data_IF_088170813565
#
_entry.id   IF_088170813565
#
_cell.length_a   1.000
_cell.length_b   1.000
_cell.length_c   1.000
_cell.angle_alpha   90.00
_cell.angle_beta   90.00
_cell.angle_gamma   90.00
#
_symmetry.space_group_name_H-M   'P 1'
#
loop_
_entity.id
_entity.type
_entity.pdbx_description
1 polymer ?
2 non-polymer ?
3 non-polymer ?
4 non-polymer ?
5 non-polymer ?
6 water ?
#
# COMPACT_ATOMS: atom_id res chain seq x y z
N UNK A 2 1.67 -25.24 -29.19
CA UNK A 2 1.70 -24.18 -28.13
C UNK A 2 1.83 -24.79 -26.74
N UNK A 3 2.20 -23.95 -25.78
CA UNK A 3 2.47 -24.37 -24.43
C UNK A 3 2.23 -23.24 -23.45
N UNK A 4 1.92 -23.67 -22.25
CA UNK A 4 1.70 -22.77 -21.14
C UNK A 4 3.03 -22.23 -20.65
N UNK A 5 3.24 -20.94 -20.83
CA UNK A 5 4.46 -20.27 -20.37
C UNK A 5 4.33 -19.74 -18.95
N UNK A 6 3.11 -19.38 -18.54
CA UNK A 6 2.85 -18.92 -17.19
C UNK A 6 1.39 -19.24 -16.86
N UNK A 7 1.14 -19.54 -15.60
CA UNK A 7 -0.24 -19.77 -15.17
C UNK A 7 -0.33 -19.57 -13.68
N UNK A 8 -1.41 -18.91 -13.25
CA UNK A 8 -1.76 -18.88 -11.84
C UNK A 8 -3.25 -18.71 -11.73
N UNK A 9 -3.82 -19.18 -10.64
CA UNK A 9 -5.26 -19.12 -10.50
C UNK A 9 -5.61 -19.18 -9.01
N UNK A 10 -6.78 -18.68 -8.66
CA UNK A 10 -7.22 -18.78 -7.28
C UNK A 10 -8.44 -17.95 -7.03
N UNK A 11 -8.61 -17.52 -5.77
CA UNK A 11 -9.79 -16.75 -5.40
C UNK A 11 -9.39 -15.32 -5.06
N UNK A 12 -10.08 -14.37 -5.68
CA UNK A 12 -9.89 -12.94 -5.45
C UNK A 12 -11.09 -12.37 -4.71
N UNK A 13 -10.88 -11.21 -4.11
CA UNK A 13 -11.95 -10.43 -3.50
C UNK A 13 -12.67 -11.16 -2.37
N UNK A 14 -11.89 -11.89 -1.57
CA UNK A 14 -12.47 -12.59 -0.43
C UNK A 14 -12.49 -11.65 0.77
N UNK A 15 -13.68 -11.19 1.12
CA UNK A 15 -13.84 -10.31 2.26
C UNK A 15 -13.80 -11.13 3.54
N UNK A 16 -13.03 -10.67 4.53
CA UNK A 16 -12.87 -11.40 5.78
C UNK A 16 -12.94 -10.42 6.94
N UNK A 17 -13.80 -10.73 7.91
CA UNK A 17 -13.80 -10.03 9.20
C UNK A 17 -13.40 -11.01 10.29
N UNK A 18 -12.65 -10.53 11.27
CA UNK A 18 -12.40 -11.30 12.47
C UNK A 18 -12.52 -10.39 13.68
N UNK A 19 -13.11 -10.94 14.74
CA UNK A 19 -13.20 -10.27 16.02
C UNK A 19 -12.38 -11.04 17.06
N UNK A 20 -11.72 -10.29 17.93
CA UNK A 20 -11.13 -10.80 19.16
C UNK A 20 -11.90 -10.23 20.33
N UNK A 21 -12.32 -11.10 21.26
CA UNK A 21 -13.08 -10.67 22.45
C UNK A 21 -12.30 -11.03 23.71
N UNK A 22 -11.92 -10.01 24.48
CA UNK A 22 -11.32 -10.23 25.79
C UNK A 22 -12.47 -10.34 26.80
N UNK A 23 -12.73 -11.55 27.26
CA UNK A 23 -13.87 -11.83 28.13
C UNK A 23 -13.66 -11.20 29.52
N UNK A 24 -12.38 -11.05 29.91
CA UNK A 24 -12.04 -10.43 31.21
C UNK A 24 -12.35 -8.94 31.22
N UNK A 25 -11.91 -8.23 30.19
CA UNK A 25 -12.04 -6.77 30.15
C UNK A 25 -13.27 -6.30 29.40
N UNK A 26 -13.83 -7.16 28.55
CA UNK A 26 -14.93 -6.79 27.67
C UNK A 26 -14.50 -6.10 26.39
N UNK A 27 -13.21 -5.82 26.24
CA UNK A 27 -12.74 -5.10 25.06
C UNK A 27 -12.72 -6.04 23.86
N UNK A 28 -13.34 -5.59 22.78
CA UNK A 28 -13.35 -6.34 21.53
C UNK A 28 -12.52 -5.56 20.51
N UNK A 29 -11.90 -6.29 19.60
CA UNK A 29 -11.05 -5.68 18.59
C UNK A 29 -11.40 -6.33 17.27
N UNK A 30 -11.59 -5.53 16.21
CA UNK A 30 -12.01 -6.05 14.93
C UNK A 30 -10.95 -5.83 13.86
N UNK A 31 -10.96 -6.73 12.90
CA UNK A 31 -10.07 -6.73 11.76
C UNK A 31 -10.90 -7.01 10.53
N UNK A 32 -10.68 -6.26 9.46
CA UNK A 32 -11.36 -6.55 8.21
C UNK A 32 -10.39 -6.39 7.07
N UNK A 33 -10.44 -7.37 6.15
CA UNK A 33 -9.52 -7.50 5.03
C UNK A 33 -10.28 -7.82 3.74
N UNK A 34 -9.58 -7.68 2.63
CA UNK A 34 -9.94 -8.36 1.40
C UNK A 34 -8.72 -9.13 0.95
N UNK A 35 -8.90 -10.42 0.67
CA UNK A 35 -7.80 -11.35 0.43
C UNK A 35 -7.90 -11.93 -0.99
N UNK A 36 -6.74 -12.07 -1.63
CA UNK A 36 -6.61 -12.80 -2.87
C UNK A 36 -5.50 -13.83 -2.70
N UNK A 37 -5.77 -15.07 -3.08
CA UNK A 37 -4.73 -16.11 -3.13
C UNK A 37 -4.70 -16.71 -4.52
N UNK A 38 -3.56 -16.61 -5.20
CA UNK A 38 -3.35 -17.26 -6.50
C UNK A 38 -2.21 -18.25 -6.39
N UNK A 39 -2.43 -19.44 -6.93
CA UNK A 39 -1.50 -20.54 -6.87
C UNK A 39 -0.82 -20.79 -8.21
N UNK A 40 0.43 -21.26 -8.14
CA UNK A 40 1.17 -21.79 -9.28
C UNK A 40 1.67 -23.17 -8.96
N UNK A 41 1.89 -23.97 -9.99
CA UNK A 41 2.54 -25.26 -9.82
C UNK A 41 2.36 -26.11 -11.05
N UNK A 42 2.28 -27.42 -10.83
CA UNK A 42 2.18 -28.37 -11.91
C UNK A 42 0.72 -28.48 -12.30
N UNK A 43 0.21 -27.41 -12.89
CA UNK A 43 -1.21 -27.25 -13.18
C UNK A 43 -1.51 -27.08 -14.67
N UNK A 44 -0.47 -27.14 -15.51
CA UNK A 44 -0.64 -26.86 -16.92
C UNK A 44 -1.67 -27.77 -17.60
N UNK A 45 -1.79 -29.03 -17.15
CA UNK A 45 -2.74 -29.93 -17.78
C UNK A 45 -4.20 -29.56 -17.55
N UNK A 46 -4.48 -28.74 -16.54
CA UNK A 46 -5.84 -28.22 -16.39
C UNK A 46 -6.22 -27.32 -17.58
N UNK A 47 -5.21 -26.64 -18.14
CA UNK A 47 -5.40 -25.79 -19.29
C UNK A 47 -5.36 -26.57 -20.59
N UNK A 48 -4.43 -27.53 -20.71
CA UNK A 48 -4.17 -28.14 -22.01
C UNK A 48 -4.98 -29.40 -22.27
N UNK A 49 -5.44 -30.09 -21.23
CA UNK A 49 -5.99 -31.44 -21.35
C UNK A 49 -7.31 -31.62 -20.59
N UNK A 50 -7.93 -30.53 -20.14
CA UNK A 50 -9.14 -30.62 -19.32
C UNK A 50 -8.92 -31.49 -18.07
N UNK A 51 -7.72 -31.42 -17.49
CA UNK A 51 -7.35 -32.22 -16.32
C UNK A 51 -7.62 -31.43 -15.06
N UNK A 52 -8.82 -31.59 -14.51
CA UNK A 52 -9.14 -30.86 -13.29
C UNK A 52 -8.55 -31.47 -12.01
N UNK A 53 -7.92 -32.64 -12.12
CA UNK A 53 -7.39 -33.30 -10.93
C UNK A 53 -6.33 -32.48 -10.21
N UNK A 54 -5.66 -31.61 -10.96
CA UNK A 54 -4.58 -30.77 -10.44
C UNK A 54 -5.10 -29.46 -9.84
N UNK A 55 -6.41 -29.22 -9.96
CA UNK A 55 -7.02 -27.96 -9.50
C UNK A 55 -7.52 -28.13 -8.07
N UNK A 56 -6.91 -27.39 -7.13
CA UNK A 56 -7.50 -27.08 -5.85
C UNK A 56 -8.55 -26.01 -6.14
N UNK A 57 -9.83 -26.34 -6.00
CA UNK A 57 -10.89 -25.44 -6.47
C UNK A 57 -10.74 -24.07 -5.82
N UNK A 58 -11.05 -23.02 -6.56
CA UNK A 58 -10.99 -21.70 -5.95
C UNK A 58 -11.96 -21.60 -4.77
N UNK A 59 -13.09 -22.31 -4.85
CA UNK A 59 -14.01 -22.36 -3.71
C UNK A 59 -13.32 -22.94 -2.48
N UNK A 60 -12.50 -23.97 -2.68
CA UNK A 60 -11.70 -24.53 -1.57
C UNK A 60 -10.65 -23.59 -1.05
N UNK A 61 -10.04 -22.81 -1.94
CA UNK A 61 -9.09 -21.78 -1.54
C UNK A 61 -9.81 -20.76 -0.62
N UNK A 62 -11.02 -20.34 -1.01
CA UNK A 62 -11.85 -19.48 -0.18
C UNK A 62 -12.08 -20.10 1.20
N UNK A 63 -12.53 -21.36 1.22
CA UNK A 63 -12.75 -22.02 2.51
C UNK A 63 -11.50 -21.98 3.37
N UNK A 64 -10.37 -22.24 2.72
CA UNK A 64 -9.07 -22.29 3.40
C UNK A 64 -8.69 -20.95 3.99
N UNK A 65 -9.00 -19.86 3.28
CA UNK A 65 -8.77 -18.53 3.84
C UNK A 65 -9.52 -18.35 5.16
N UNK A 66 -10.81 -18.71 5.17
CA UNK A 66 -11.59 -18.54 6.38
C UNK A 66 -11.10 -19.46 7.52
N UNK A 67 -10.78 -20.71 7.20
CA UNK A 67 -10.26 -21.64 8.19
C UNK A 67 -8.96 -21.15 8.79
N UNK A 68 -8.07 -20.66 7.92
CA UNK A 68 -6.79 -20.15 8.38
C UNK A 68 -6.97 -18.92 9.28
N UNK A 69 -7.89 -18.04 8.92
CA UNK A 69 -8.21 -16.90 9.78
C UNK A 69 -8.78 -17.34 11.13
N UNK A 70 -9.54 -18.44 11.15
CA UNK A 70 -10.09 -18.93 12.41
C UNK A 70 -9.01 -19.49 13.33
N UNK A 71 -7.98 -20.09 12.73
CA UNK A 71 -7.00 -20.85 13.49
C UNK A 71 -5.72 -20.09 13.78
N UNK A 72 -5.63 -18.84 13.31
CA UNK A 72 -4.39 -18.08 13.41
C UNK A 72 -4.69 -16.61 13.61
N UNK A 73 -3.72 -15.86 14.15
CA UNK A 73 -3.87 -14.41 14.09
C UNK A 73 -3.95 -13.90 12.68
N UNK A 74 -4.76 -12.86 12.47
CA UNK A 74 -4.80 -12.20 11.16
C UNK A 74 -3.92 -10.95 11.07
N UNK A 75 -3.25 -10.64 12.17
CA UNK A 75 -2.37 -9.48 12.27
C UNK A 75 -1.00 -9.97 12.78
N UNK A 76 0.09 -9.29 12.40
CA UNK A 76 0.14 -8.36 11.29
C UNK A 76 -0.14 -9.08 9.97
N UNK A 77 -0.60 -8.35 8.96
CA UNK A 77 -0.98 -9.00 7.71
C UNK A 77 0.20 -9.73 7.06
N UNK A 78 1.42 -9.26 7.27
CA UNK A 78 2.60 -9.96 6.75
C UNK A 78 2.68 -11.39 7.29
N UNK A 79 2.34 -11.56 8.56
CA UNK A 79 2.35 -12.89 9.17
C UNK A 79 1.20 -13.73 8.64
N UNK A 80 -0.01 -13.21 8.66
CA UNK A 80 -1.15 -13.96 8.18
C UNK A 80 -0.95 -14.42 6.74
N UNK A 81 -0.46 -13.51 5.88
CA UNK A 81 -0.22 -13.89 4.50
C UNK A 81 0.84 -14.98 4.35
N UNK A 82 1.87 -14.93 5.21
CA UNK A 82 2.91 -15.96 5.20
C UNK A 82 2.38 -17.31 5.65
N UNK A 83 1.53 -17.32 6.68
CA UNK A 83 0.91 -18.57 7.13
C UNK A 83 0.04 -19.15 6.02
N UNK A 84 -0.79 -18.29 5.43
CA UNK A 84 -1.70 -18.72 4.40
C UNK A 84 -0.96 -19.28 3.16
N UNK A 85 0.07 -18.57 2.69
CA UNK A 85 0.82 -19.02 1.54
C UNK A 85 1.57 -20.31 1.80
N UNK A 86 2.16 -20.40 2.98
CA UNK A 86 2.91 -21.59 3.37
C UNK A 86 1.99 -22.82 3.38
N UNK A 87 0.76 -22.64 3.85
CA UNK A 87 -0.18 -23.73 3.88
C UNK A 87 -0.32 -24.40 2.51
N UNK A 88 -0.50 -23.61 1.45
CA UNK A 88 -0.75 -24.21 0.16
C UNK A 88 0.45 -24.98 -0.38
N UNK A 89 1.65 -24.47 -0.18
CA UNK A 89 2.80 -25.17 -0.74
C UNK A 89 3.16 -26.40 0.10
N UNK A 90 2.82 -26.39 1.38
CA UNK A 90 3.03 -27.58 2.22
C UNK A 90 1.97 -28.64 2.04
N UNK A 91 0.70 -28.23 1.90
CA UNK A 91 -0.39 -29.18 1.81
C UNK A 91 -0.42 -29.91 0.49
N UNK A 92 -0.10 -29.22 -0.60
CA UNK A 92 -0.24 -29.74 -1.96
C UNK A 92 1.12 -29.87 -2.60
N UNK A 93 1.57 -31.12 -2.76
CA UNK A 93 2.89 -31.40 -3.31
C UNK A 93 3.12 -30.65 -4.61
N UNK A 94 2.11 -30.64 -5.47
CA UNK A 94 2.22 -30.12 -6.83
C UNK A 94 2.08 -28.61 -6.97
N UNK A 95 1.75 -27.93 -5.88
CA UNK A 95 1.66 -26.49 -5.83
C UNK A 95 3.00 -25.97 -5.32
N UNK A 96 3.60 -25.08 -6.11
CA UNK A 96 4.95 -24.60 -5.82
C UNK A 96 5.08 -23.12 -5.55
N UNK A 97 3.98 -22.36 -5.71
CA UNK A 97 3.97 -20.97 -5.27
C UNK A 97 2.58 -20.57 -4.88
N UNK A 98 2.51 -19.74 -3.85
CA UNK A 98 1.27 -19.11 -3.42
C UNK A 98 1.50 -17.61 -3.31
N UNK A 99 0.64 -16.85 -3.97
CA UNK A 99 0.74 -15.40 -4.07
C UNK A 99 -0.45 -14.83 -3.33
N UNK A 100 -0.17 -14.22 -2.17
CA UNK A 100 -1.20 -13.76 -1.26
C UNK A 100 -1.19 -12.24 -1.20
N UNK A 101 -2.31 -11.63 -1.59
CA UNK A 101 -2.48 -10.19 -1.46
C UNK A 101 -3.55 -9.93 -0.40
N UNK A 102 -3.24 -9.02 0.52
CA UNK A 102 -4.20 -8.65 1.55
C UNK A 102 -4.30 -7.13 1.56
N UNK A 103 -5.55 -6.65 1.53
CA UNK A 103 -5.87 -5.25 1.77
C UNK A 103 -6.54 -5.17 3.13
N UNK A 104 -5.97 -4.41 4.04
CA UNK A 104 -6.54 -4.22 5.37
C UNK A 104 -7.31 -2.89 5.41
N UNK A 105 -8.57 -3.00 5.87
CA UNK A 105 -9.48 -1.87 5.96
C UNK A 105 -9.44 -1.32 7.37
N UNK A 106 -9.60 -0.01 7.49
CA UNK A 106 -9.52 0.61 8.82
C UNK A 106 -10.82 0.48 9.61
N UNK A 107 -10.67 -0.02 10.84
CA UNK A 107 -11.72 0.03 11.85
C UNK A 107 -11.08 0.57 13.11
N UNK A 108 -11.16 1.87 13.29
CA UNK A 108 -10.51 2.55 14.39
C UNK A 108 -11.49 2.67 15.54
N UNK A 109 -11.04 2.32 16.74
CA UNK A 109 -11.91 2.33 17.90
C UNK A 109 -12.45 3.74 18.14
N UNK A 110 -13.75 3.86 18.37
CA UNK A 110 -14.35 5.15 18.70
C UNK A 110 -13.98 5.61 20.09
N UNK A 111 -13.79 6.92 20.24
CA UNK A 111 -13.74 7.58 21.55
C UNK A 111 -15.09 8.24 21.78
N UNK A 112 -15.74 7.86 22.86
CA UNK A 112 -17.04 8.42 23.22
C UNK A 112 -16.86 9.11 24.57
N UNK A 113 -17.25 10.37 24.61
CA UNK A 113 -17.06 11.19 25.81
C UNK A 113 -15.62 11.06 26.35
N UNK A 114 -14.67 11.05 25.41
CA UNK A 114 -13.25 11.05 25.73
C UNK A 114 -12.66 9.71 26.18
N UNK A 115 -13.43 8.64 26.06
CA UNK A 115 -13.00 7.31 26.50
C UNK A 115 -13.11 6.29 25.35
N UNK A 116 -12.10 5.44 25.16
CA UNK A 116 -12.20 4.46 24.09
C UNK A 116 -13.32 3.46 24.33
N UNK A 117 -14.14 3.25 23.31
CA UNK A 117 -15.28 2.39 23.46
C UNK A 117 -14.89 0.92 23.27
N UNK A 118 -15.44 0.00 24.09
CA UNK A 118 -14.94 -1.37 24.00
C UNK A 118 -15.33 -2.15 22.73
N UNK A 119 -16.33 -1.69 21.97
CA UNK A 119 -16.78 -2.49 20.82
C UNK A 119 -17.40 -1.71 19.67
N UNK A 120 -17.01 -0.45 19.50
CA UNK A 120 -17.54 0.39 18.45
C UNK A 120 -16.38 1.05 17.72
N UNK A 121 -16.51 1.10 16.39
CA UNK A 121 -15.41 1.44 15.49
C UNK A 121 -15.90 2.32 14.34
N UNK A 122 -14.97 3.10 13.80
CA UNK A 122 -15.24 4.01 12.70
C UNK A 122 -14.21 3.75 11.60
N UNK A 123 -14.70 3.78 10.36
CA UNK A 123 -13.83 3.77 9.21
C UNK A 123 -13.27 5.20 9.06
N UNK A 124 -12.16 5.48 9.77
CA UNK A 124 -11.66 6.85 9.94
C UNK A 124 -10.92 7.37 8.71
N UNK A 125 -10.65 6.48 7.76
CA UNK A 125 -9.99 6.84 6.48
C UNK A 125 -10.19 5.69 5.49
N UNK A 126 -10.25 5.94 4.17
CA UNK A 126 -10.20 4.80 3.19
C UNK A 126 -8.76 4.40 2.91
N UNK A 127 -7.80 5.04 3.58
CA UNK A 127 -6.40 4.55 3.54
C UNK A 127 -6.35 3.04 3.86
N UNK A 128 -5.50 2.32 3.14
CA UNK A 128 -5.32 0.91 3.33
C UNK A 128 -3.89 0.63 3.79
N UNK A 129 -3.75 -0.50 4.48
CA UNK A 129 -2.47 -1.14 4.74
C UNK A 129 -2.51 -2.47 4.00
N UNK A 130 -1.51 -2.75 3.17
CA UNK A 130 -1.54 -3.92 2.30
C UNK A 130 -0.29 -4.76 2.48
N UNK A 131 -0.39 -6.02 2.06
CA UNK A 131 0.78 -6.85 1.84
C UNK A 131 0.62 -7.64 0.57
N UNK A 132 1.78 -7.96 -0.02
CA UNK A 132 1.91 -8.93 -1.09
C UNK A 132 2.94 -9.95 -0.63
N UNK A 133 2.48 -11.17 -0.36
CA UNK A 133 3.35 -12.22 0.21
C UNK A 133 3.45 -13.33 -0.84
N UNK A 134 4.65 -13.53 -1.37
CA UNK A 134 4.90 -14.56 -2.36
C UNK A 134 5.70 -15.66 -1.71
N UNK A 135 5.06 -16.81 -1.54
CA UNK A 135 5.69 -17.97 -0.93
C UNK A 135 6.03 -18.92 -2.06
N UNK A 136 7.32 -19.11 -2.32
CA UNK A 136 7.76 -19.85 -3.48
C UNK A 136 8.64 -21.00 -3.00
N UNK A 137 8.23 -22.22 -3.34
CA UNK A 137 8.86 -23.41 -2.79
C UNK A 137 10.33 -23.40 -3.21
N UNK A 138 11.19 -23.59 -2.22
CA UNK A 138 12.64 -23.54 -2.42
C UNK A 138 13.26 -22.14 -2.44
N UNK A 139 12.41 -21.11 -2.34
CA UNK A 139 12.85 -19.72 -2.50
C UNK A 139 12.26 -18.80 -1.39
N UNK A 140 11.81 -19.40 -0.31
CA UNK A 140 11.38 -18.66 0.84
C UNK A 140 10.11 -17.83 0.63
N UNK A 141 10.09 -16.69 1.32
CA UNK A 141 8.91 -15.84 1.44
C UNK A 141 9.36 -14.42 1.15
N UNK A 142 8.78 -13.85 0.08
CA UNK A 142 9.07 -12.48 -0.34
C UNK A 142 7.87 -11.61 0.00
N UNK A 143 8.11 -10.59 0.80
CA UNK A 143 7.05 -9.74 1.32
C UNK A 143 7.25 -8.29 0.89
N UNK A 144 6.20 -7.72 0.30
CA UNK A 144 6.12 -6.28 0.04
C UNK A 144 4.97 -5.74 0.87
N UNK A 145 5.27 -4.76 1.71
CA UNK A 145 4.27 -4.12 2.56
C UNK A 145 4.01 -2.74 2.02
N UNK A 146 2.78 -2.23 2.18
CA UNK A 146 2.50 -0.90 1.70
C UNK A 146 1.40 -0.21 2.46
N UNK A 147 1.39 1.11 2.32
CA UNK A 147 0.24 1.93 2.66
C UNK A 147 -0.21 2.59 1.38
N UNK A 148 -1.52 2.76 1.23
CA UNK A 148 -2.05 3.34 0.02
C UNK A 148 -3.31 4.13 0.33
N UNK A 149 -3.68 5.03 -0.58
CA UNK A 149 -4.89 5.81 -0.37
C UNK A 149 -4.81 6.80 0.77
N UNK A 150 -3.59 7.23 1.11
CA UNK A 150 -3.36 8.26 2.11
C UNK A 150 -3.34 9.60 1.37
N UNK A 151 -4.45 10.33 1.46
CA UNK A 151 -4.67 11.53 0.66
C UNK A 151 -4.38 12.78 1.49
N UNK A 152 -3.49 13.61 0.97
CA UNK A 152 -2.95 14.76 1.70
C UNK A 152 -2.91 15.98 0.79
N UNK A 153 -2.85 17.16 1.41
CA UNK A 153 -2.73 18.42 0.70
C UNK A 153 -1.95 19.37 1.56
N UNK A 154 -1.03 20.13 0.95
CA UNK A 154 -0.47 21.30 1.62
C UNK A 154 -0.72 22.52 0.76
N UNK A 155 -0.99 23.64 1.41
CA UNK A 155 -1.48 24.82 0.73
C UNK A 155 -0.40 25.80 0.32
N UNK A 156 0.83 25.56 0.76
CA UNK A 156 2.00 26.36 0.42
C UNK A 156 3.23 25.50 0.67
N UNK A 157 4.42 26.08 0.54
CA UNK A 157 5.67 25.33 0.74
C UNK A 157 5.77 24.16 -0.22
N UNK A 158 5.34 24.44 -1.44
CA UNK A 158 5.60 23.61 -2.60
C UNK A 158 5.96 24.54 -3.74
N UNK A 159 7.01 24.18 -4.47
CA UNK A 159 7.54 24.96 -5.57
C UNK A 159 7.78 24.06 -6.77
N UNK A 160 7.85 24.67 -7.95
CA UNK A 160 8.29 23.92 -9.12
C UNK A 160 8.82 24.91 -10.16
N UNK A 161 10.14 25.05 -10.18
CA UNK A 161 10.83 25.91 -11.14
C UNK A 161 12.14 25.24 -11.55
N UNK A 162 12.73 25.76 -12.62
CA UNK A 162 13.99 25.22 -13.10
C UNK A 162 13.86 23.98 -13.97
N UNK A 163 12.64 23.64 -14.38
CA UNK A 163 12.43 22.51 -15.26
C UNK A 163 12.75 22.87 -16.71
N UNK A 164 12.92 21.86 -17.54
CA UNK A 164 13.30 22.04 -18.92
C UNK A 164 12.23 22.86 -19.65
N UNK A 165 12.66 23.83 -20.44
CA UNK A 165 11.75 24.68 -21.21
C UNK A 165 12.13 24.64 -22.66
N UNK A 166 11.19 24.21 -23.50
CA UNK A 166 11.40 24.19 -24.93
C UNK A 166 10.08 24.50 -25.62
N UNK A 167 10.00 24.19 -26.91
CA UNK A 167 8.84 24.56 -27.70
C UNK A 167 7.56 23.81 -27.34
N UNK A 168 7.67 22.81 -26.45
CA UNK A 168 6.50 22.09 -25.95
C UNK A 168 6.00 22.61 -24.61
N UNK A 169 6.69 23.61 -24.04
CA UNK A 169 6.46 24.05 -22.67
C UNK A 169 5.58 25.29 -22.62
N UNK A 170 4.50 25.20 -21.87
CA UNK A 170 3.67 26.35 -21.50
C UNK A 170 3.66 26.63 -20.00
N UNK A 171 4.05 25.64 -19.18
CA UNK A 171 3.92 25.77 -17.74
C UNK A 171 4.75 26.90 -17.18
N UNK A 172 4.12 27.78 -16.41
CA UNK A 172 4.84 28.84 -15.69
C UNK A 172 5.59 28.25 -14.51
N UNK A 173 6.81 28.73 -14.29
CA UNK A 173 7.50 28.45 -13.04
C UNK A 173 6.69 28.98 -11.88
N UNK A 174 6.76 28.31 -10.73
CA UNK A 174 6.14 28.81 -9.52
C UNK A 174 7.03 28.58 -8.32
N UNK A 175 6.95 29.53 -7.39
CA UNK A 175 7.62 29.46 -6.11
C UNK A 175 6.66 29.27 -4.94
N UNK A 176 5.37 29.06 -5.25
CA UNK A 176 4.37 28.88 -4.20
C UNK A 176 3.12 28.27 -4.84
N UNK A 177 2.92 27.00 -4.63
CA UNK A 177 1.75 26.30 -5.18
C UNK A 177 1.21 25.33 -4.15
N UNK A 178 0.01 24.81 -4.46
CA UNK A 178 -0.58 23.68 -3.74
C UNK A 178 0.07 22.38 -4.18
N UNK A 179 0.25 21.46 -3.24
CA UNK A 179 0.65 20.10 -3.55
C UNK A 179 -0.31 19.14 -2.86
N UNK A 180 -0.92 18.26 -3.64
CA UNK A 180 -1.81 17.23 -3.12
C UNK A 180 -1.54 15.92 -3.83
N UNK A 181 -1.61 14.82 -3.08
CA UNK A 181 -1.36 13.50 -3.61
C UNK A 181 -2.12 12.44 -2.84
N UNK A 182 -2.13 11.24 -3.40
CA UNK A 182 -2.60 10.03 -2.77
C UNK A 182 -1.36 9.14 -2.61
N UNK A 183 -0.89 8.94 -1.39
CA UNK A 183 0.37 8.25 -1.20
C UNK A 183 0.21 6.74 -1.34
N UNK A 184 1.03 6.13 -2.20
CA UNK A 184 1.20 4.69 -2.31
C UNK A 184 2.69 4.45 -2.07
N UNK A 185 3.00 3.87 -0.91
CA UNK A 185 4.38 3.66 -0.46
C UNK A 185 4.56 2.18 -0.15
N UNK A 186 5.61 1.57 -0.70
CA UNK A 186 5.85 0.13 -0.56
C UNK A 186 7.27 -0.10 -0.05
N UNK A 187 7.41 -0.95 0.96
CA UNK A 187 8.72 -1.37 1.43
C UNK A 187 8.88 -2.86 1.22
N UNK A 188 10.00 -3.22 0.62
CA UNK A 188 10.27 -4.59 0.26
C UNK A 188 11.27 -5.18 1.26
N UNK A 189 10.84 -6.26 1.91
CA UNK A 189 11.65 -6.92 2.95
C UNK A 189 12.71 -7.80 2.34
N UNK A 190 13.83 -7.95 3.06
CA UNK A 190 14.73 -9.06 2.85
C UNK A 190 13.93 -10.35 2.66
N UNK A 191 14.36 -11.22 1.76
CA UNK A 191 13.78 -12.54 1.65
C UNK A 191 13.86 -13.25 3.00
N UNK A 192 12.76 -13.90 3.38
CA UNK A 192 12.73 -14.72 4.58
C UNK A 192 12.76 -16.19 4.17
N UNK A 193 13.45 -17.01 4.95
CA UNK A 193 13.65 -18.42 4.54
C UNK A 193 12.42 -19.29 4.66
N UNK A 194 11.46 -18.84 5.45
CA UNK A 194 10.29 -19.60 5.80
C UNK A 194 9.52 -18.92 6.90
N UNK A 195 8.54 -19.63 7.43
CA UNK A 195 7.64 -19.03 8.36
C UNK A 195 8.28 -18.77 9.75
N UNK A 196 9.28 -19.57 10.13
CA UNK A 196 9.98 -19.31 11.38
C UNK A 196 10.68 -17.94 11.33
N UNK A 197 11.35 -17.64 10.22
CA UNK A 197 12.05 -16.38 10.13
C UNK A 197 11.07 -15.19 10.11
N UNK A 198 9.95 -15.32 9.39
CA UNK A 198 8.94 -14.28 9.42
C UNK A 198 8.47 -14.04 10.87
N UNK A 199 8.13 -15.11 11.56
CA UNK A 199 7.65 -15.00 12.95
C UNK A 199 8.69 -14.32 13.83
N UNK A 200 9.97 -14.59 13.58
CA UNK A 200 11.04 -14.01 14.40
C UNK A 200 11.13 -12.50 14.31
N UNK A 201 10.55 -11.92 13.26
CA UNK A 201 10.57 -10.48 13.05
C UNK A 201 9.22 -9.83 13.21
N UNK A 202 8.25 -10.53 13.79
CA UNK A 202 6.87 -10.05 13.79
C UNK A 202 6.69 -8.61 14.27
N UNK A 203 7.32 -8.20 15.40
CA UNK A 203 7.09 -6.79 15.85
C UNK A 203 7.52 -5.74 14.83
N UNK A 204 8.49 -6.07 13.99
CA UNK A 204 9.00 -5.12 13.01
C UNK A 204 7.98 -4.75 11.95
N UNK A 205 6.97 -5.60 11.73
CA UNK A 205 6.00 -5.29 10.68
C UNK A 205 5.15 -4.07 11.06
N UNK A 206 4.48 -4.11 12.21
CA UNK A 206 3.70 -2.94 12.64
C UNK A 206 4.60 -1.73 12.84
N UNK A 207 5.80 -1.94 13.39
CA UNK A 207 6.70 -0.81 13.66
C UNK A 207 7.14 -0.11 12.38
N UNK A 208 7.40 -0.89 11.35
CA UNK A 208 7.87 -0.33 10.09
C UNK A 208 6.75 0.37 9.32
N UNK A 209 5.55 -0.20 9.39
CA UNK A 209 4.39 0.49 8.83
C UNK A 209 4.22 1.85 9.53
N UNK A 210 4.30 1.86 10.86
CA UNK A 210 4.13 3.11 11.60
C UNK A 210 5.21 4.13 11.21
N UNK A 211 6.45 3.66 11.08
CA UNK A 211 7.54 4.52 10.66
C UNK A 211 7.29 5.09 9.26
N UNK A 212 6.90 4.23 8.33
CA UNK A 212 6.66 4.69 6.97
C UNK A 212 5.58 5.77 6.95
N UNK A 213 4.51 5.55 7.69
CA UNK A 213 3.42 6.52 7.74
C UNK A 213 3.88 7.83 8.38
N UNK A 214 4.59 7.74 9.51
CA UNK A 214 5.08 8.93 10.23
C UNK A 214 6.02 9.75 9.37
N UNK A 215 6.96 9.07 8.73
CA UNK A 215 7.94 9.74 7.87
C UNK A 215 7.23 10.40 6.69
N UNK A 216 6.31 9.68 6.08
CA UNK A 216 5.56 10.24 4.95
C UNK A 216 4.88 11.55 5.35
N UNK A 217 4.15 11.52 6.45
CA UNK A 217 3.39 12.70 6.84
C UNK A 217 4.30 13.87 7.25
N UNK A 218 5.32 13.58 8.06
CA UNK A 218 6.17 14.65 8.54
C UNK A 218 7.00 15.25 7.40
N UNK A 219 7.50 14.40 6.49
CA UNK A 219 8.29 14.93 5.38
C UNK A 219 7.41 15.75 4.45
N UNK A 220 6.21 15.24 4.16
CA UNK A 220 5.28 16.00 3.33
C UNK A 220 4.99 17.38 3.95
N UNK A 221 4.71 17.38 5.25
CA UNK A 221 4.33 18.61 5.94
C UNK A 221 5.47 19.60 6.05
N UNK A 222 6.69 19.10 6.25
CA UNK A 222 7.80 19.97 6.61
C UNK A 222 8.73 20.31 5.43
N UNK A 223 8.75 19.50 4.37
CA UNK A 223 9.68 19.76 3.28
C UNK A 223 9.16 20.92 2.44
N UNK A 224 9.96 21.98 2.30
CA UNK A 224 9.61 23.06 1.38
C UNK A 224 9.99 22.55 0.00
N UNK A 225 9.00 21.97 -0.67
CA UNK A 225 9.25 20.97 -1.71
C UNK A 225 9.71 21.61 -3.01
N UNK A 226 10.83 21.11 -3.54
CA UNK A 226 11.35 21.51 -4.86
C UNK A 226 10.64 20.85 -6.02
N UNK A 227 10.01 19.72 -5.72
CA UNK A 227 9.31 18.87 -6.69
C UNK A 227 8.77 17.66 -5.94
N UNK A 228 7.81 16.97 -6.53
CA UNK A 228 7.38 15.71 -5.96
C UNK A 228 8.56 14.71 -5.88
N UNK A 229 9.36 14.69 -6.95
CA UNK A 229 10.55 13.84 -7.02
C UNK A 229 11.45 14.04 -5.79
N UNK A 230 11.79 15.29 -5.50
CA UNK A 230 12.75 15.55 -4.43
C UNK A 230 12.17 15.21 -3.07
N UNK A 231 10.89 15.49 -2.86
CA UNK A 231 10.27 15.21 -1.58
C UNK A 231 10.13 13.70 -1.33
N UNK A 232 9.69 12.97 -2.35
CA UNK A 232 9.47 11.54 -2.14
C UNK A 232 10.79 10.81 -1.89
N UNK A 233 11.87 11.28 -2.51
CA UNK A 233 13.17 10.66 -2.29
C UNK A 233 13.58 10.79 -0.81
N UNK A 234 13.32 11.95 -0.21
CA UNK A 234 13.64 12.15 1.19
C UNK A 234 12.87 11.18 2.08
N UNK A 235 11.59 10.96 1.75
CA UNK A 235 10.79 9.99 2.50
C UNK A 235 11.43 8.61 2.45
N UNK A 236 11.75 8.18 1.24
CA UNK A 236 12.31 6.84 1.04
C UNK A 236 13.64 6.65 1.78
N UNK A 237 14.54 7.63 1.69
CA UNK A 237 15.85 7.48 2.32
C UNK A 237 15.70 7.42 3.84
N UNK A 238 14.74 8.14 4.40
CA UNK A 238 14.53 8.09 5.84
C UNK A 238 14.00 6.75 6.31
N UNK A 239 13.08 6.18 5.55
CA UNK A 239 12.54 4.88 5.91
C UNK A 239 13.63 3.80 5.85
N UNK A 240 14.44 3.82 4.79
CA UNK A 240 15.57 2.87 4.70
C UNK A 240 16.52 2.99 5.87
N UNK A 241 16.73 4.21 6.34
CA UNK A 241 17.66 4.43 7.46
C UNK A 241 17.12 3.90 8.77
N UNK A 242 15.81 3.66 8.85
CA UNK A 242 15.19 3.29 10.11
C UNK A 242 14.80 1.81 10.20
N UNK A 243 15.02 1.04 9.13
CA UNK A 243 14.78 -0.40 9.19
C UNK A 243 15.73 -1.16 8.26
N UNK A 244 16.73 -1.82 8.85
CA UNK A 244 17.73 -2.45 8.02
C UNK A 244 17.25 -3.70 7.31
N UNK A 245 16.12 -4.28 7.73
CA UNK A 245 15.58 -5.46 7.08
C UNK A 245 14.76 -5.16 5.83
N UNK A 246 14.55 -3.87 5.55
CA UNK A 246 14.03 -3.38 4.26
C UNK A 246 15.18 -3.29 3.24
N UNK A 247 14.93 -3.68 1.99
CA UNK A 247 15.90 -3.50 0.92
C UNK A 247 15.59 -2.30 0.04
N UNK A 248 14.32 -2.06 -0.26
CA UNK A 248 13.94 -0.92 -1.08
C UNK A 248 12.66 -0.29 -0.54
N UNK A 249 12.48 0.98 -0.88
CA UNK A 249 11.24 1.71 -0.67
C UNK A 249 10.84 2.33 -2.00
N UNK A 250 9.57 2.10 -2.37
CA UNK A 250 9.02 2.63 -3.61
C UNK A 250 7.88 3.57 -3.29
N UNK A 251 7.83 4.70 -3.98
CA UNK A 251 6.67 5.58 -3.92
C UNK A 251 6.08 5.73 -5.32
N UNK A 252 4.76 5.81 -5.35
CA UNK A 252 4.04 6.18 -6.55
C UNK A 252 3.06 7.26 -6.15
N UNK A 253 3.26 8.47 -6.68
CA UNK A 253 2.53 9.65 -6.25
C UNK A 253 1.92 10.40 -7.43
N UNK A 254 0.59 10.51 -7.47
CA UNK A 254 -0.04 11.45 -8.41
C UNK A 254 0.15 12.89 -7.96
N UNK A 255 0.33 13.79 -8.90
CA UNK A 255 0.32 15.21 -8.61
C UNK A 255 -1.09 15.70 -8.98
N UNK A 256 -1.92 15.86 -7.95
CA UNK A 256 -3.33 16.15 -8.12
C UNK A 256 -3.47 17.66 -8.21
N UNK A 257 -3.56 18.17 -9.45
CA UNK A 257 -3.34 19.60 -9.69
C UNK A 257 -4.51 20.44 -9.21
N UNK A 258 -4.19 21.60 -8.64
CA UNK A 258 -5.14 22.63 -8.28
C UNK A 258 -4.73 23.88 -9.06
N UNK A 259 -5.57 24.28 -10.01
CA UNK A 259 -5.24 25.38 -10.91
C UNK A 259 -5.76 26.70 -10.35
N UNK A 260 -4.94 27.73 -10.50
CA UNK A 260 -5.44 29.08 -10.27
C UNK A 260 -6.56 29.42 -11.25
N UNK A 261 -7.43 30.35 -10.82
CA UNK A 261 -8.53 30.83 -11.66
C UNK A 261 -8.40 32.34 -11.80
N UNK A 262 -8.06 32.77 -13.02
CA UNK A 262 -7.97 34.19 -13.31
C UNK A 262 -9.38 34.75 -13.39
N UNK A 263 -9.72 35.66 -12.48
CA UNK A 263 -11.03 36.30 -12.44
C UNK A 263 -10.95 37.78 -12.82
N UNK A 264 -9.82 38.22 -13.38
CA UNK A 264 -9.60 39.65 -13.63
C UNK A 264 -10.53 40.22 -14.71
N UNK A 265 -11.09 39.35 -15.56
CA UNK A 265 -12.12 39.72 -16.52
C UNK A 265 -13.41 40.18 -15.87
N UNK A 266 -13.61 39.83 -14.60
CA UNK A 266 -14.80 40.20 -13.84
C UNK A 266 -14.46 41.27 -12.80
N UNK A 267 -14.79 42.51 -13.14
CA UNK A 267 -14.64 43.64 -12.24
C UNK A 267 -13.20 43.77 -11.69
N UNK A 268 -12.21 43.35 -12.50
CA UNK A 268 -10.82 43.41 -12.07
C UNK A 268 -10.46 42.56 -10.85
N UNK A 269 -11.27 41.54 -10.55
CA UNK A 269 -11.03 40.72 -9.35
C UNK A 269 -9.67 40.08 -9.46
N UNK A 270 -8.93 40.12 -8.35
CA UNK A 270 -7.57 39.60 -8.30
C UNK A 270 -7.55 38.29 -7.52
N UNK A 271 -7.28 37.20 -8.24
CA UNK A 271 -7.29 35.87 -7.69
C UNK A 271 -6.14 35.03 -8.20
N UNK A 272 -5.04 35.68 -8.59
CA UNK A 272 -3.85 34.96 -8.99
C UNK A 272 -2.65 35.40 -8.20
N UNK A 273 -1.59 34.59 -8.26
CA UNK A 273 -0.36 34.91 -7.54
C UNK A 273 -0.62 35.11 -6.06
N UNK A 274 -0.13 36.20 -5.49
CA UNK A 274 -0.28 36.45 -4.07
C UNK A 274 -1.74 36.58 -3.65
N UNK A 275 -2.61 36.89 -4.60
CA UNK A 275 -4.02 37.06 -4.31
C UNK A 275 -4.85 35.81 -4.56
N UNK A 276 -4.20 34.69 -4.89
CA UNK A 276 -4.93 33.47 -5.22
C UNK A 276 -5.56 32.85 -3.97
N UNK A 277 -6.90 32.80 -3.95
CA UNK A 277 -7.62 32.17 -2.86
C UNK A 277 -8.51 31.03 -3.34
N UNK A 278 -9.16 31.19 -4.49
CA UNK A 278 -10.09 30.20 -5.02
C UNK A 278 -9.43 29.49 -6.19
N UNK A 279 -9.42 28.16 -6.12
CA UNK A 279 -8.75 27.31 -7.12
C UNK A 279 -9.72 26.28 -7.66
N UNK A 280 -9.39 25.78 -8.84
CA UNK A 280 -10.13 24.72 -9.51
C UNK A 280 -9.34 23.41 -9.38
N UNK A 281 -9.77 22.51 -8.48
CA UNK A 281 -9.16 21.17 -8.44
C UNK A 281 -9.40 20.47 -9.76
N UNK A 282 -8.35 19.88 -10.33
CA UNK A 282 -8.45 19.17 -11.61
C UNK A 282 -8.56 17.68 -11.38
N UNK A 283 -9.63 17.06 -11.85
CA UNK A 283 -9.77 15.62 -11.69
C UNK A 283 -8.81 14.84 -12.56
N UNK A 284 -8.55 15.34 -13.75
CA UNK A 284 -7.62 14.74 -14.69
C UNK A 284 -7.21 15.82 -15.67
N UNK A 285 -6.05 15.66 -16.36
CA UNK A 285 -5.07 14.63 -16.08
C UNK A 285 -4.29 14.93 -14.80
N UNK A 286 -3.33 14.06 -14.49
CA UNK A 286 -2.51 14.23 -13.30
C UNK A 286 -1.09 13.78 -13.59
N UNK A 287 -0.12 14.51 -13.05
CA UNK A 287 1.23 13.99 -13.03
C UNK A 287 1.24 12.68 -12.26
N UNK A 288 2.18 11.83 -12.60
CA UNK A 288 2.39 10.56 -11.88
C UNK A 288 3.88 10.38 -11.79
N UNK A 289 4.37 10.32 -10.55
CA UNK A 289 5.80 10.35 -10.27
C UNK A 289 6.13 9.10 -9.47
N UNK A 290 7.14 8.34 -9.92
CA UNK A 290 7.51 7.06 -9.30
C UNK A 290 9.01 7.00 -9.04
N UNK A 291 9.38 6.35 -7.95
CA UNK A 291 10.77 5.91 -7.81
C UNK A 291 10.88 4.82 -6.77
N UNK A 292 11.93 4.05 -6.95
CA UNK A 292 12.33 2.96 -6.07
C UNK A 292 13.74 3.30 -5.60
N UNK A 293 13.89 3.39 -4.28
CA UNK A 293 15.14 3.75 -3.65
C UNK A 293 15.68 2.55 -2.89
N UNK A 294 16.98 2.29 -3.06
CA UNK A 294 17.67 1.23 -2.35
C UNK A 294 18.93 1.78 -1.74
N UNK A 295 19.73 0.90 -1.17
CA UNK A 295 20.98 1.35 -0.56
C UNK A 295 22.11 1.31 -1.58
N UNK A 296 23.08 2.19 -1.39
CA UNK A 296 24.20 2.31 -2.33
C UNK A 296 25.24 1.21 -2.06
N UNK A 297 26.11 0.96 -3.03
X LIG B 1 7.17 17.43 -10.81
X LIG B 1 6.42 18.29 -10.01
X LIG B 1 6.97 17.16 -12.14
X LIG B 1 5.47 19.12 -10.56
X LIG B 1 6.65 18.31 -8.81
X LIG B 1 5.18 18.91 -11.82
X LIG B 1 5.68 17.77 -12.68
X LIG B 1 4.53 19.72 -12.69
X LIG B 1 7.76 16.48 -12.79
X LIG B 1 5.45 18.12 -14.05
X LIG B 1 4.70 19.25 -13.98
X LIG B 1 4.15 19.81 -14.95
X LIG B 1 4.80 16.64 -12.28
X LIG B 1 3.36 16.90 -12.34
X LIG C 1 14.97 28.81 -0.21
X LIG C 1 13.90 28.70 -1.28
X LIG C 1 12.68 28.26 -0.70
X LIG C 1 14.35 27.66 -2.33
X LIG C 1 13.60 30.13 -1.80
X LIG C 1 12.30 30.24 -2.60
X LIG C 1 11.90 31.60 -2.86
X LIG C 1 12.55 29.54 -3.92
X LIG D 1 2.97 16.83 -12.49
X LIG D 1 3.74 16.18 -11.82
X LIG E 1 7.08 17.35 -10.84
X LIG E 1 6.37 18.23 -10.05
X LIG E 1 7.01 17.28 -12.23
X LIG E 1 5.49 19.10 -10.61
X LIG E 1 6.61 18.25 -8.84
X LIG E 1 5.38 19.06 -11.92
X LIG E 1 6.11 18.21 -12.78
X LIG E 1 4.54 19.77 -12.74
X LIG E 1 7.66 16.45 -12.86
X LIG E 1 5.77 18.40 -14.07
X LIG E 1 4.79 19.37 -14.04
X LIG E 1 4.13 19.81 -14.99
#
# INVERSE_FOLDING_TARGET
MSAVKAARYGKDNVRVYKVHKDEKTGVQTVYEMTVCVLLEGEIETSYTKADNSVIVATDSIKNTIYITAKQNPVTPPELFGSILGTHFIEKYNHIHAAHVNIVCHRWTRMDIDGKPHPHSFIRDSEEKRNVQVDVVEGKGIDIKSSLSGLTVLKSTNSQFWGFLRDEYTTLKETWDRILSTDVDATWQWKNFSGLQEVRSHVPKFDATWATAREVTLKTFAEDNSASVQATMYKMAEQILARQQLIETVEYSLPNKHYFEIDLSWHKGLQNTGKNAEVFAPQSDPNGLIKCTVGRSSLKSKL
IUP N1 C2 C6 N3 O11 C4 C5 N9 O13 N7 C8 O24 O2 O3
MPD C1 C2 O2 CM C3 C4 O4 C5
OXY O1 O2
URC N1 C2 C6 N3 O11 C4 C5 N9 O13 N7 C8 O24
#
